data_IF_483436723345
#
_entry.id   IF_483436723345
#
_cell.length_a   1.000
_cell.length_b   1.000
_cell.length_c   1.000
_cell.angle_alpha   90.00
_cell.angle_beta   90.00
_cell.angle_gamma   90.00
#
_symmetry.space_group_name_H-M   'P 1'
#
loop_
_entity.id
_entity.type
_entity.pdbx_description
1 polymer ?
#
# COMPACT_ATOMS: atom_id res chain seq x y z
N UNK A 1 -7.83 -3.24 24.16
CA UNK A 1 -8.10 -1.57 23.72
C UNK A 1 -9.60 -1.89 24.20
N UNK A 2 -10.53 -1.21 24.39
CA UNK A 2 -11.77 -1.45 25.20
C UNK A 2 -12.79 -0.98 23.51
N UNK A 3 -13.86 -2.15 23.10
CA UNK A 3 -14.44 -1.79 22.28
C UNK A 3 -15.20 -0.52 22.05
N UNK A 4 -15.33 0.31 23.14
CA UNK A 4 -15.85 1.53 23.04
C UNK A 4 -14.79 2.48 22.13
N UNK A 5 -13.54 2.68 21.89
CA UNK A 5 -12.53 3.11 21.59
C UNK A 5 -12.35 3.37 19.98
N UNK A 6 -13.24 2.01 19.51
CA UNK A 6 -13.37 2.04 18.09
C UNK A 6 -14.30 2.79 17.37
N UNK A 7 -15.01 2.36 17.70
CA UNK A 7 -16.35 3.09 17.12
C UNK A 7 -15.95 4.73 16.58
N UNK A 8 -15.03 5.74 17.69
CA UNK A 8 -14.48 6.89 16.90
C UNK A 8 -13.60 6.86 16.54
N UNK A 9 -12.72 5.82 15.55
CA UNK A 9 -11.45 6.18 15.05
C UNK A 9 -12.32 6.27 13.44
N UNK A 10 -12.82 6.84 13.18
CA UNK A 10 -13.38 6.77 11.83
C UNK A 10 -12.26 7.45 10.61
N UNK A 11 -11.25 8.39 11.25
CA UNK A 11 -10.28 8.88 10.70
C UNK A 11 -9.18 8.19 10.27
N UNK A 12 -8.74 7.78 11.49
CA UNK A 12 -7.76 6.00 11.28
C UNK A 12 -8.43 5.46 10.30
N UNK A 13 -9.37 4.65 10.48
CA UNK A 13 -9.81 3.59 9.29
C UNK A 13 -9.77 4.22 8.05
N UNK A 14 -10.01 5.60 7.53
CA UNK A 14 -9.44 6.52 6.06
C UNK A 14 -8.56 5.87 5.86
N UNK A 15 -7.62 6.73 6.78
CA UNK A 15 -6.32 6.94 6.64
C UNK A 15 -5.38 5.77 6.64
N UNK A 16 -6.09 4.48 7.14
CA UNK A 16 -5.45 2.83 7.15
C UNK A 16 -5.51 2.92 5.83
N UNK A 17 -7.18 2.91 5.23
CA UNK A 17 -7.67 2.21 3.73
C UNK A 17 -6.55 3.18 2.75
N UNK A 18 -6.62 4.49 3.04
CA UNK A 18 -5.67 5.13 1.98
C UNK A 18 -4.40 4.53 2.03
N UNK A 19 -3.36 4.46 2.97
CA UNK A 19 -2.14 3.65 2.61
C UNK A 19 -2.45 2.60 1.86
N UNK A 20 -3.28 1.09 2.61
CA UNK A 20 -3.60 0.21 1.94
C UNK A 20 -3.95 0.07 0.00
N UNK A 21 -4.95 1.26 -0.27
CA UNK A 21 -4.85 1.49 -1.34
C UNK A 21 -3.90 1.95 -2.40
N UNK A 22 -3.20 3.13 -1.55
CA UNK A 22 -1.50 2.80 -1.66
C UNK A 22 -0.58 1.78 -1.97
N UNK A 23 -0.50 1.16 -1.33
CA UNK A 23 0.51 -0.39 -1.82
C UNK A 23 -0.14 -1.26 -2.46
N UNK A 24 -1.55 -1.42 -2.43
CA UNK A 24 -2.30 -2.09 -3.70
C UNK A 24 -2.05 -1.28 -5.36
N UNK A 25 -1.70 -0.19 -5.49
CA UNK A 25 -1.17 0.91 -6.51
C UNK A 25 0.42 0.83 -6.22
N UNK A 26 1.21 0.53 -5.74
CA UNK A 26 2.76 0.29 -5.65
C UNK A 26 2.99 -1.13 -5.74
N UNK A 27 2.05 -2.22 -5.48
CA UNK A 27 2.16 -3.80 -5.57
C UNK A 27 1.72 -3.88 -7.03
N UNK A 28 0.72 -3.24 -7.66
CA UNK A 28 0.51 -3.41 -9.44
C UNK A 28 0.94 -2.39 -10.37
N UNK A 29 2.28 -1.30 -9.63
CA UNK A 29 2.43 -0.73 -10.71
C UNK A 29 4.04 -0.26 -11.06
N UNK A 30 4.30 -0.21 -11.72
CA UNK A 30 6.11 0.20 -11.98
C UNK A 30 6.87 0.47 -10.38
N UNK A 31 6.14 1.28 -9.80
CA UNK A 31 6.76 1.98 -8.38
C UNK A 31 6.70 1.28 -7.22
N UNK A 32 6.33 0.19 -7.14
CA UNK A 32 6.48 -1.13 -6.39
C UNK A 32 7.72 -1.89 -6.64
N UNK A 33 7.97 -1.61 -7.52
CA UNK A 33 9.01 -2.58 -8.05
C UNK A 33 10.32 -2.52 -8.96
N UNK A 34 11.65 -1.43 -8.87
CA UNK A 34 12.76 -0.89 -9.42
C UNK A 34 13.42 -2.40 -9.76
N UNK A 35 12.95 -2.76 -11.74
CA UNK A 35 14.09 -3.66 -12.41
C UNK A 35 15.32 -3.47 -12.00
N UNK A 36 16.12 -4.18 -11.54
CA UNK A 36 17.46 -3.99 -11.43
C UNK A 36 18.09 -5.54 -11.18
N UNK A 37 18.63 -6.16 -12.49
CA UNK A 37 18.94 -7.34 -12.45
C UNK A 37 20.17 -7.71 -11.35
N UNK A 38 20.44 -8.60 -10.65
CA UNK A 38 19.25 -9.95 -11.39
C UNK A 38 17.91 -10.14 -11.00
N UNK A 39 17.58 -9.46 -9.58
CA UNK A 39 16.46 -9.99 -9.17
C UNK A 39 15.59 -8.47 -8.84
N UNK A 40 14.36 -7.66 -8.93
CA UNK A 40 13.59 -6.73 -8.79
C UNK A 40 14.10 -6.17 -7.59
N UNK A 41 13.76 -5.29 -7.22
CA UNK A 41 14.56 -4.31 -5.63
C UNK A 41 12.70 -3.90 -5.60
N UNK A 42 12.00 -4.16 -4.08
CA UNK A 42 10.83 -4.10 -4.31
C UNK A 42 11.09 -2.64 -3.02
N UNK A 43 9.65 -1.67 -3.89
CA UNK A 43 9.63 -0.40 -2.58
C UNK A 43 8.41 -0.44 -2.65
N UNK A 44 7.41 -1.48 -2.96
CA UNK A 44 6.20 -1.49 -2.57
C UNK A 44 5.98 -1.40 -0.66
N UNK A 45 7.15 -2.51 -0.12
CA UNK A 45 7.40 -2.14 1.49
C UNK A 45 6.82 -1.22 2.31
N UNK A 46 7.35 -0.33 1.69
CA UNK A 46 6.87 1.34 2.23
C UNK A 46 5.84 1.74 2.90
N UNK A 47 4.53 1.38 2.42
CA UNK A 47 3.06 1.71 3.14
C UNK A 47 3.35 0.51 4.40
N UNK A 48 3.95 -0.75 3.76
CA UNK A 48 3.44 -1.09 5.35
C UNK A 48 4.51 -0.98 7.01
N UNK A 49 5.48 -0.48 6.34
CA UNK A 49 6.04 0.35 7.26
C UNK A 49 5.44 1.54 7.93
N UNK A 50 5.00 2.47 7.14
CA UNK A 50 4.29 3.57 7.38
C UNK A 50 3.19 3.29 8.03
N UNK A 51 2.11 2.06 7.87
CA UNK A 51 1.53 1.83 8.89
C UNK A 51 1.46 0.89 9.80
N UNK A 52 2.62 0.27 10.09
CA UNK A 52 3.41 -0.41 11.27
C UNK A 52 3.48 1.06 12.09
N UNK A 53 4.59 2.15 11.96
CA UNK A 53 4.50 3.33 12.21
C UNK A 53 3.29 4.28 12.93
N UNK A 54 2.49 3.94 12.19
CA UNK A 54 1.41 4.62 12.37
C UNK A 54 0.48 4.19 13.45
N UNK A 55 -0.21 2.81 12.78
CA UNK A 55 -1.31 2.23 13.48
C UNK A 55 -1.03 1.08 14.23
N UNK A 56 -0.07 0.00 13.96
CA UNK A 56 0.52 -0.94 14.78
C UNK A 56 0.65 -2.32 14.52
N UNK A 57 1.00 -3.09 15.36
CA UNK A 57 1.33 -4.34 13.97
C UNK A 57 0.19 -4.99 13.94
N UNK A 58 -1.18 -5.29 14.09
CA UNK A 58 -1.64 -5.57 13.99
C UNK A 58 -1.94 -5.33 11.77
N UNK A 59 -2.16 -4.03 12.00
CA UNK A 59 -2.38 -3.30 10.77
C UNK A 59 -1.38 -3.74 9.83
N UNK A 60 -0.48 -3.64 10.58
CA UNK A 60 0.95 -3.58 9.76
C UNK A 60 1.28 -4.84 9.31
N UNK A 61 0.89 -6.00 9.51
CA UNK A 61 1.10 -7.56 9.65
C UNK A 61 -0.25 -7.35 8.21
N UNK A 62 -0.99 -6.84 7.73
CA UNK A 62 -2.59 -7.12 7.21
C UNK A 62 -1.98 -6.49 5.88
N UNK A 63 -1.43 -5.46 6.39
CA UNK A 63 -0.80 -4.75 4.97
C UNK A 63 0.65 -5.11 3.88
N UNK A 64 1.11 -6.56 5.21
CA UNK A 64 2.12 -6.97 4.74
C UNK A 64 1.70 -8.91 4.02
N UNK A 65 0.41 -8.92 4.57
CA UNK A 65 -0.32 -9.67 3.41
C UNK A 65 -0.52 -9.36 2.46
N UNK A 66 -0.96 -8.23 1.71
CA UNK A 66 -1.65 -7.42 0.42
C UNK A 66 -0.38 -7.56 0.01
N UNK A 67 0.44 -6.83 0.46
CA UNK A 67 1.35 -6.66 -0.12
C UNK A 67 2.25 -8.24 -0.77
N UNK A 68 2.12 -8.98 -0.21
CA UNK A 68 2.55 -10.41 -0.61
C UNK A 68 2.08 -11.39 -1.42
N UNK A 69 0.61 -11.34 -1.50
CA UNK A 69 -0.39 -11.31 -2.58
C UNK A 69 0.17 -11.00 -4.11
N UNK A 70 0.30 -8.82 -3.90
CA UNK A 70 0.36 -8.18 -4.82
C UNK A 70 1.68 -8.85 -5.30
N UNK A 71 3.05 -9.00 -4.56
CA UNK A 71 4.00 -9.69 -4.94
C UNK A 71 4.01 -10.91 -6.21
N UNK A 72 3.23 -11.97 -5.41
CA UNK A 72 2.75 -13.17 -5.72
C UNK A 72 2.26 -12.83 -7.12
N UNK A 73 0.92 -12.36 -7.51
CA UNK A 73 0.13 -12.14 -8.35
C UNK A 73 1.17 -11.35 -9.89
N UNK A 74 2.13 -10.11 -8.99
CA UNK A 74 2.89 -9.63 -10.27
C UNK A 74 3.58 -10.82 -10.66
N UNK A 75 4.79 -11.54 -9.89
CA UNK A 75 5.36 -12.79 -10.35
C UNK A 75 5.11 -13.90 -11.01
N UNK A 76 3.31 -13.48 -11.23
CA UNK A 76 3.31 -14.66 -12.07
C UNK A 76 3.04 -14.47 -13.38
N UNK A 77 3.39 -13.19 -13.78
CA UNK A 77 3.50 -12.28 -15.17
C UNK A 77 4.84 -13.53 -16.02
N UNK A 78 4.62 -13.66 -17.22
CA UNK A 78 5.84 -13.96 -18.44
C UNK A 78 6.69 -12.86 -18.26
N UNK A 79 6.68 -12.12 -18.35
CA UNK A 79 7.68 -10.96 -19.09
C UNK A 79 8.92 -10.21 -17.35
N UNK A 80 8.49 -10.95 -16.71
CA UNK A 80 9.24 -10.93 -15.09
C UNK A 80 10.70 -11.71 -15.33
N UNK A 81 11.48 -11.05 -14.62
CA UNK A 81 12.83 -11.29 -14.53
C UNK A 81 12.91 -12.80 -14.09
N UNK A 82 14.08 -13.88 -14.28
CA UNK A 82 13.94 -15.40 -14.16
C UNK A 82 14.05 -15.68 -12.88
N UNK A 83 14.67 -14.65 -12.05
CA UNK A 83 14.37 -15.00 -10.17
C UNK A 83 13.31 -14.28 -9.48
N UNK A 84 12.61 -13.90 -10.28
CA UNK A 84 11.28 -12.93 -9.77
C UNK A 84 9.89 -14.25 -10.14
N UNK A 85 10.71 -15.20 -10.94
CA UNK A 85 9.21 -16.28 -11.04
C UNK A 85 9.28 -17.19 -9.56
N UNK A 86 10.45 -16.94 -9.11
CA UNK A 86 10.45 -17.95 -7.70
C UNK A 86 9.40 -17.69 -6.82
N UNK A 87 8.79 -16.28 -7.15
CA UNK A 87 7.82 -15.98 -5.99
C UNK A 87 6.12 -16.55 -6.80
N UNK A 88 6.57 -16.70 -7.64
CA UNK A 88 4.76 -17.69 -8.25
C UNK A 88 4.68 -18.68 -8.35
N UNK A 89 3.82 -19.56 -7.16
CA UNK A 89 3.45 -20.79 -7.18
C UNK A 89 2.92 -21.17 -8.57
N UNK A 90 2.83 -20.53 -9.52
CA UNK A 90 2.48 -21.55 -10.96
C UNK A 90 3.37 -21.49 -12.09
N UNK A 91 4.70 -20.57 -11.75
CA UNK A 91 6.06 -20.65 -12.68
C UNK A 91 7.01 -21.12 -11.89
N UNK A 92 7.01 -21.25 -10.49
CA UNK A 92 8.60 -22.26 -10.13
C UNK A 92 8.72 -23.51 -9.91
N UNK A 93 7.83 -24.19 -10.08
CA UNK A 93 7.84 -25.54 -10.18
C UNK A 93 7.45 -26.35 -8.44
N UNK A 94 7.79 -25.28 -7.77
CA UNK A 94 7.51 -25.54 -5.69
C UNK A 94 6.72 -24.57 -5.50
N UNK A 95 5.24 -24.94 -5.52
CA UNK A 95 4.12 -23.88 -4.94
C UNK A 95 4.33 -23.22 -3.58
N UNK A 96 4.22 -24.43 -2.69
CA UNK A 96 4.18 -23.79 -1.26
C UNK A 96 5.15 -22.75 -0.71
N UNK A 97 6.71 -23.51 -1.40
CA UNK A 97 7.78 -23.12 -1.42
C UNK A 97 7.84 -21.00 -1.23
N UNK A 98 7.27 -20.99 -2.62
CA UNK A 98 6.75 -19.68 -3.49
C UNK A 98 5.68 -19.34 -2.71
N UNK A 99 4.85 -19.80 -2.35
CA UNK A 99 3.79 -18.93 -1.68
C UNK A 99 4.25 -18.51 -0.02
N UNK A 100 4.91 -19.35 0.70
CA UNK A 100 5.71 -18.62 1.59
C UNK A 100 6.79 -17.65 1.67
N UNK A 101 7.66 -17.97 0.25
CA UNK A 101 8.43 -16.45 -0.06
C UNK A 101 7.75 -15.72 0.01
N UNK A 102 6.73 -15.83 -0.70
CA UNK A 102 5.49 -14.45 -1.69
C UNK A 102 5.19 -13.41 -0.44
N UNK A 103 4.30 -14.52 0.10
CA UNK A 103 2.92 -14.62 0.97
C UNK A 103 4.40 -14.11 2.96
N UNK A 104 4.48 -15.55 2.85
CA UNK A 104 5.10 -15.72 4.07
C UNK A 104 6.21 -14.91 4.61
N UNK A 105 7.07 -14.49 4.07
CA UNK A 105 7.73 -13.69 4.65
C UNK A 105 7.45 -11.84 4.40
N UNK A 106 6.25 -11.12 3.47
CA UNK A 106 5.41 -10.06 3.49
C UNK A 106 4.95 -9.62 5.06
N UNK A 107 4.16 -10.80 5.30
CA UNK A 107 3.46 -11.04 6.36
C UNK A 107 4.19 -10.79 7.32
N UNK A 108 5.57 -11.62 7.89
CA UNK A 108 6.55 -11.89 8.73
C UNK A 108 6.98 -10.21 8.91
N UNK A 109 7.65 -9.80 7.46
CA UNK A 109 7.97 -8.44 7.51
C UNK A 109 7.22 -7.70 8.00
N UNK A 110 5.90 -7.50 8.11
CA UNK A 110 4.82 -6.83 8.76
C UNK A 110 4.51 -6.64 9.93
N UNK A 111 4.61 -7.93 10.69
CA UNK A 111 4.73 -7.83 12.01
C UNK A 111 5.93 -7.32 12.77
N UNK A 112 7.12 -7.74 11.86
CA UNK A 112 8.15 -7.53 12.96
C UNK A 112 8.54 -6.04 12.99
N UNK A 113 8.24 -5.26 11.19
CA UNK A 113 8.38 -3.96 11.47
C UNK A 113 7.32 -3.68 12.23
N UNK A 114 6.05 -3.93 12.79
CA UNK A 114 4.85 -3.59 13.86
C UNK A 114 5.72 -3.17 15.11
N UNK A 115 6.13 -4.77 15.07
CA UNK A 115 6.70 -4.91 16.54
C UNK A 115 7.72 -4.21 16.71
N UNK A 116 8.78 -4.03 16.42
CA UNK A 116 9.88 -2.96 16.17
C UNK A 116 9.41 -1.62 16.66
N UNK A 117 8.42 -0.88 16.14
CA UNK A 117 7.62 0.47 16.03
C UNK A 117 6.76 0.45 17.77
N UNK A 118 6.24 -0.41 18.08
CA UNK A 118 5.60 -0.92 18.89
C UNK A 118 6.76 -0.78 20.13
N UNK A 119 8.03 -1.30 19.72
CA UNK A 119 9.18 -1.43 20.47
C UNK A 119 9.81 -0.34 21.07
N UNK A 120 9.65 0.79 19.85
CA UNK A 120 10.30 1.77 19.92
C UNK A 120 9.59 2.63 20.32
N UNK A 121 8.83 2.77 20.29
CA UNK A 121 7.81 3.84 21.10
C UNK A 121 7.75 3.67 23.17
N UNK A 122 8.30 2.49 23.29
CA UNK A 122 8.60 2.46 24.85
C UNK A 122 9.86 2.98 25.40
N UNK A 123 10.56 3.39 24.35
CA UNK A 123 11.86 4.04 24.86
C UNK A 123 12.00 5.46 25.32
N UNK A 124 13.09 5.38 26.23
CA UNK A 124 13.67 6.67 26.50
C UNK A 124 13.77 7.87 25.37
N UNK A 125 14.80 7.56 24.18
CA UNK A 125 14.78 8.07 23.02
C UNK A 125 13.86 7.37 21.86
N UNK A 126 12.79 7.89 21.73
CA UNK A 126 11.15 7.11 21.14
C UNK A 126 11.90 7.75 19.49
N UNK A 127 12.14 8.64 19.30
CA UNK A 127 12.18 9.11 18.19
C UNK A 127 13.02 8.72 16.99
N UNK A 128 14.52 8.34 18.24
CA UNK A 128 15.97 7.81 17.86
C UNK A 128 14.96 6.39 16.82
N UNK A 129 14.50 5.62 18.13
CA UNK A 129 14.49 4.06 17.28
C UNK A 129 13.62 4.11 16.39
N UNK A 130 12.29 5.21 16.26
CA UNK A 130 11.59 5.25 15.16
C UNK A 130 12.25 5.26 14.23
N UNK A 131 13.18 6.66 13.66
CA UNK A 131 14.19 6.54 12.70
C UNK A 131 15.32 5.30 12.60
N UNK A 132 16.25 4.64 13.42
CA UNK A 132 16.39 3.57 13.32
C UNK A 132 15.71 2.18 12.55
N UNK A 133 14.41 1.99 13.46
CA UNK A 133 13.48 1.52 12.52
C UNK A 133 13.44 1.72 11.00
N UNK A 134 12.81 2.50 10.61
CA UNK A 134 12.10 2.71 9.44
C UNK A 134 13.88 2.95 8.90
N UNK A 135 14.91 2.84 9.05
CA UNK A 135 16.22 2.69 8.46
C UNK A 135 16.51 1.61 7.73
N UNK A 136 16.21 0.68 8.99
CA UNK A 136 16.45 -0.82 9.09
C UNK A 136 15.32 -1.72 8.07
N UNK A 137 14.30 -0.86 8.10
CA UNK A 137 12.92 -2.10 7.12
C UNK A 137 13.46 -2.43 6.02
N UNK A 138 13.91 -1.95 5.44
CA UNK A 138 14.35 -2.41 3.72
C UNK A 138 15.37 -3.46 4.03
N UNK A 139 16.38 -3.42 5.07
CA UNK A 139 17.38 -4.70 5.28
C UNK A 139 16.94 -5.81 5.78
N UNK A 140 15.49 -5.55 6.76
CA UNK A 140 14.81 -6.75 7.09
C UNK A 140 14.02 -7.49 6.22
N UNK A 141 13.39 -6.27 5.41
CA UNK A 141 12.42 -7.17 4.40
C UNK A 141 13.77 -7.41 3.51
N UNK A 142 15.22 -7.51 2.70
CA UNK A 142 15.86 -7.92 2.23
C UNK A 142 16.10 -9.39 2.47
N UNK A 143 16.50 -9.30 4.17
CA UNK A 143 16.97 -10.56 5.19
C UNK A 143 16.13 -11.78 5.08
N UNK A 144 14.66 -11.40 5.29
CA UNK A 144 13.80 -12.44 5.21
C UNK A 144 13.81 -12.83 3.61
N UNK A 145 13.49 -12.25 2.43
CA UNK A 145 13.60 -12.70 1.45
C UNK A 145 14.57 -13.62 0.91
N UNK A 146 15.71 -12.72 1.18
CA UNK A 146 17.02 -13.99 0.75
C UNK A 146 17.32 -15.12 1.85
N UNK A 147 17.09 -15.21 2.77
CA UNK A 147 17.07 -16.05 3.79
C UNK A 147 16.08 -17.01 2.99
N UNK A 148 14.89 -16.61 3.26
CA UNK A 148 13.68 -18.03 2.61
C UNK A 148 13.97 -17.96 1.07
N UNK A 149 14.44 -17.55 0.24
CA UNK A 149 15.30 -17.89 -1.27
C UNK A 149 16.17 -19.46 -1.08
N UNK A 150 17.34 -18.59 0.02
CA UNK A 150 18.56 -19.77 0.24
C UNK A 150 17.60 -21.19 0.53
N UNK A 151 17.02 -20.89 1.54
CA UNK A 151 16.38 -22.20 1.98
C UNK A 151 15.47 -23.23 1.13
N UNK A 152 14.37 -22.28 0.56
CA UNK A 152 13.74 -23.06 -0.54
C UNK A 152 13.72 -23.39 -1.80
N UNK A 153 14.85 -22.27 -2.17
CA UNK A 153 15.40 -22.25 -3.88
C UNK A 153 17.37 -22.45 -3.33
N UNK A 154 17.65 -23.02 -3.16
CA UNK A 154 18.68 -22.94 -2.92
C UNK A 154 19.64 -22.94 -4.42
N UNK A 155 19.25 -23.32 -5.71
CA UNK A 155 19.95 -23.10 -6.72
C UNK A 155 19.81 -21.37 -7.27
N UNK A 156 18.74 -20.64 -6.74
CA UNK A 156 18.74 -19.77 -6.81
C UNK A 156 20.37 -18.68 -7.06
N UNK A 157 21.26 -19.21 -5.90
CA UNK A 157 22.63 -18.26 -5.35
C UNK A 157 22.41 -17.35 -4.25
N UNK A 158 20.85 -17.12 -4.33
CA UNK A 158 20.64 -15.90 -3.30
C UNK A 158 20.30 -16.87 -1.67
N UNK A 159 21.24 -16.08 -0.78
CA UNK A 159 21.24 -16.15 0.94
C UNK A 159 21.27 -15.01 1.28
N UNK A 160 20.82 -15.16 2.90
CA UNK A 160 21.33 -14.13 4.01
C UNK A 160 22.97 -13.33 3.35
N UNK A 161 23.52 -14.31 3.11
CA UNK A 161 25.52 -13.72 2.58
C UNK A 161 25.03 -12.56 1.59
N UNK A 162 24.42 -12.35 0.91
CA UNK A 162 23.90 -11.68 -0.50
C UNK A 162 23.75 -10.08 0.35
N UNK A 163 23.16 -10.01 1.57
CA UNK A 163 22.64 -9.06 1.82
C UNK A 163 24.02 -8.35 2.45
N UNK A 164 25.22 -8.59 2.13
CA UNK A 164 26.57 -8.18 3.01
C UNK A 164 26.93 -6.98 2.10
N UNK A 165 26.94 -7.16 0.75
CA UNK A 165 26.90 -6.16 -0.40
C UNK A 165 26.12 -4.69 -0.03
N UNK A 166 26.58 -3.62 0.61
CA UNK A 166 25.91 -2.69 0.79
C UNK A 166 25.92 -1.56 -0.66
N UNK A 167 24.87 -1.53 -2.30
CA UNK A 167 25.42 -1.18 -2.81
C UNK A 167 24.81 0.47 -2.52
N UNK A 168 24.94 1.30 -3.65
CA UNK A 168 24.41 2.47 -3.13
C UNK A 168 23.23 2.87 -3.33
N UNK A 169 22.65 2.03 -4.51
CA UNK A 169 21.09 1.91 -4.33
C UNK A 169 20.35 1.58 -3.17
N UNK A 170 20.89 0.53 -3.05
CA UNK A 170 20.26 -0.34 -1.23
C UNK A 170 19.98 1.16 -0.51
N UNK A 171 21.50 2.27 -0.01
CA UNK A 171 21.44 2.98 0.89
C UNK A 171 20.31 4.12 0.73
N UNK A 172 20.08 4.65 -0.79
CA UNK A 172 19.36 5.65 -1.66
C UNK A 172 17.64 4.53 -0.99
N UNK A 173 17.54 3.58 -1.38
CA UNK A 173 16.34 3.01 -0.86
C UNK A 173 15.76 3.20 0.77
N UNK A 174 16.78 3.08 1.71
CA UNK A 174 16.63 2.91 2.83
C UNK A 174 16.15 4.56 3.43
N UNK A 175 17.47 5.65 2.66
CA UNK A 175 16.88 6.90 3.07
C UNK A 175 15.69 7.17 2.63
N UNK A 176 15.02 6.89 1.39
CA UNK A 176 13.61 7.01 0.78
C UNK A 176 13.11 6.51 1.90
N UNK A 177 12.80 5.15 2.23
CA UNK A 177 11.87 4.31 3.32
C UNK A 177 12.12 5.53 4.71
N UNK A 178 13.29 6.01 5.21
CA UNK A 178 13.01 6.97 6.58
C UNK A 178 12.27 8.12 6.04
N UNK A 179 12.55 8.71 4.61
CA UNK A 179 11.95 9.86 5.17
C UNK A 179 10.74 9.89 4.44
N UNK A 180 9.79 8.96 3.94
CA UNK A 180 8.54 8.51 3.81
C UNK A 180 7.46 8.77 4.57
N UNK A 181 8.52 7.78 5.96
CA UNK A 181 8.26 7.31 7.59
C UNK A 181 8.02 8.78 8.18
N UNK A 182 9.39 9.35 8.07
CA UNK A 182 9.37 10.74 9.19
C UNK A 182 8.41 11.75 8.50
N UNK A 183 8.32 11.94 7.04
CA UNK A 183 7.22 12.55 6.64
C UNK A 183 5.78 12.49 7.14
N UNK A 184 5.27 10.93 6.51
CA UNK A 184 3.97 11.04 6.55
C UNK A 184 3.85 10.56 8.64
N UNK A 185 5.01 10.10 9.19
CA UNK A 185 4.74 10.53 11.00
C UNK A 185 4.20 12.37 11.48
N UNK A 186 5.22 12.84 10.25
CA UNK A 186 4.85 14.83 11.00
C UNK A 186 3.91 15.56 10.23
N UNK A 187 3.46 14.63 9.43
CA UNK A 187 2.24 15.00 8.65
C UNK A 187 1.29 14.90 9.63
N UNK A 188 0.89 13.44 10.04
CA UNK A 188 -0.03 12.90 10.83
C UNK A 188 -0.34 13.06 12.22
N UNK A 189 0.96 13.82 12.79
CA UNK A 189 1.00 14.52 14.22
C UNK A 189 0.51 15.82 13.80
N UNK A 190 0.63 16.78 13.28
CA UNK A 190 0.76 17.73 12.88
C UNK A 190 -0.45 18.42 13.96
N UNK A 191 -0.85 19.62 14.05
CA UNK A 191 -1.48 20.49 14.65
C UNK A 191 -3.34 20.33 13.55
N UNK A 192 -2.81 20.49 12.22
CA UNK A 192 -3.59 20.89 11.40
C UNK A 192 -4.50 19.48 11.10
N UNK A 193 -3.54 18.07 11.06
CA UNK A 193 -4.20 16.97 11.02
C UNK A 193 -5.03 16.74 12.25
N UNK A 194 -4.25 17.21 13.42
CA UNK A 194 -4.97 16.77 14.91
C UNK A 194 -6.49 17.68 15.08
N UNK A 195 -6.24 18.59 14.75
CA UNK A 195 -7.78 19.51 14.38
C UNK A 195 -8.72 18.81 13.43
N UNK A 196 -8.37 18.71 12.67
CA UNK A 196 -9.09 17.51 11.27
C UNK A 196 -9.45 16.61 11.68
N UNK A 197 -8.71 15.38 12.88
CA UNK A 197 -8.66 14.22 13.29
C UNK A 197 -9.93 14.63 14.20
N UNK A 198 -10.20 15.30 15.37
CA UNK A 198 -10.97 15.68 15.96
C UNK A 198 -12.01 16.09 15.89
N UNK A 199 -12.23 17.06 14.24
CA UNK A 199 -13.56 17.30 14.05
C UNK A 199 -14.24 16.14 13.59
N UNK A 200 -13.54 15.13 12.43
CA UNK A 200 -14.02 13.99 11.90
C UNK A 200 -14.67 13.02 12.67
N UNK A 201 -13.79 12.86 13.79
CA UNK A 201 -13.83 11.64 15.22
C UNK A 201 -15.33 12.62 16.19
N UNK A 202 -15.36 13.80 16.57
CA UNK A 202 -16.65 13.90 17.19
C UNK A 202 -17.67 13.84 17.15
N UNK A 203 -17.89 14.11 15.35
CA UNK A 203 -19.62 13.90 15.10
C UNK A 203 -20.13 12.87 15.35
N UNK A 204 -20.97 12.71 16.44
CA UNK A 204 -21.34 11.39 16.69
C UNK A 204 -22.76 11.63 16.74
N UNK A 205 -23.72 12.99 16.41
CA UNK A 205 -24.88 12.79 17.15
C UNK A 205 -26.08 12.91 16.08
N UNK A 206 -25.61 13.17 14.71
CA UNK A 206 -26.94 13.32 14.10
C UNK A 206 -26.00 13.01 12.03
N UNK A 207 -25.78 11.67 12.25
CA UNK A 207 -25.35 12.03 10.72
C UNK A 207 -26.86 11.06 10.36
N UNK A 208 -27.58 12.42 9.61
CA UNK A 208 -28.57 11.68 8.98
C UNK A 208 -28.19 12.65 7.61
N UNK A 209 -27.94 11.76 7.02
CA UNK A 209 -28.01 12.13 5.19
C UNK A 209 -28.62 12.79 4.78
N UNK A 210 -28.43 14.19 4.10
CA UNK A 210 -29.41 14.79 3.55
C UNK A 210 -29.63 14.17 2.23
N UNK A 211 -30.98 13.96 1.88
CA UNK A 211 -30.82 13.19 0.10
C UNK A 211 -29.86 14.09 -0.91
N UNK A 212 -29.92 15.47 -0.59
CA UNK A 212 -28.35 16.25 -1.93
C UNK A 212 -26.92 15.78 -1.14
N UNK A 213 -26.44 15.48 -0.13
CA UNK A 213 -25.94 14.61 0.10
C UNK A 213 -25.35 13.19 -0.44
N UNK A 214 -26.34 12.70 -0.15
CA UNK A 214 -26.39 10.93 -0.83
C UNK A 214 -26.74 10.85 -2.36
N UNK A 215 -27.29 12.45 -3.27
CA UNK A 215 -26.97 12.44 -4.50
C UNK A 215 -25.61 12.54 -5.05
N UNK A 216 -24.98 13.54 -4.64
CA UNK A 216 -23.51 14.09 -4.79
C UNK A 216 -22.41 12.52 -4.46
N UNK A 217 -22.64 11.92 -3.19
CA UNK A 217 -22.04 11.05 -3.11
C UNK A 217 -21.85 9.79 -4.03
N UNK A 218 -23.23 9.36 -4.37
CA UNK A 218 -23.84 8.34 -5.14
C UNK A 218 -23.04 8.59 -6.87
N UNK A 219 -23.27 9.90 -7.09
CA UNK A 219 -22.90 10.91 -8.65
C UNK A 219 -21.21 10.44 -8.62
N UNK A 220 -20.79 10.61 -7.23
CA UNK A 220 -18.58 10.38 -7.54
C UNK A 220 -18.57 9.15 -7.43
N UNK A 221 -19.43 8.38 -6.73
CA UNK A 221 -19.21 6.52 -7.03
C UNK A 221 -19.40 6.64 -8.38
N UNK A 222 -20.76 6.73 -9.01
CA UNK A 222 -20.66 6.49 -10.58
C UNK A 222 -19.85 7.18 -11.62
N UNK A 223 -19.33 8.31 -11.50
CA UNK A 223 -18.18 8.91 -12.05
C UNK A 223 -16.81 8.36 -11.89
N UNK A 224 -16.47 7.99 -11.14
CA UNK A 224 -15.41 7.33 -9.90
C UNK A 224 -15.54 6.22 -11.60
N UNK A 225 -16.51 5.11 -11.29
CA UNK A 225 -16.97 3.96 -11.93
C UNK A 225 -16.64 4.25 -13.21
N UNK A 226 -17.42 5.04 -14.06
CA UNK A 226 -17.27 5.86 -15.07
C UNK A 226 -15.78 5.58 -15.84
N UNK A 227 -14.86 6.55 -14.74
CA UNK A 227 -13.84 6.87 -15.12
C UNK A 227 -13.11 5.98 -15.39
N UNK A 228 -13.01 4.73 -14.18
CA UNK A 228 -12.29 3.87 -14.83
C UNK A 228 -12.59 2.30 -15.36
N UNK A 229 -13.59 2.21 -16.10
CA UNK A 229 -14.28 1.98 -17.19
C UNK A 229 -13.88 2.37 -18.04
N UNK A 230 -13.97 3.70 -18.33
CA UNK A 230 -13.30 4.60 -19.94
C UNK A 230 -11.91 4.09 -20.24
N UNK A 231 -11.14 4.48 -18.54
CA UNK A 231 -9.57 4.23 -18.45
C UNK A 231 -8.98 2.54 -18.67
N UNK A 232 -10.39 1.47 -18.59
CA UNK A 232 -9.80 0.35 -18.79
C UNK A 232 -9.51 -0.06 -20.14
N UNK A 233 -10.88 0.33 -20.35
CA UNK A 233 -11.48 0.37 -22.32
C UNK A 233 -10.38 1.12 -23.46
N UNK A 234 -10.04 2.23 -22.81
CA UNK A 234 -8.43 2.91 -23.73
C UNK A 234 -6.99 2.34 -23.53
N UNK A 235 -7.53 1.54 -22.36
CA UNK A 235 -5.68 0.97 -21.96
C UNK A 235 -5.49 -0.54 -23.16
N UNK A 236 -6.72 -1.18 -22.97
CA UNK A 236 -7.06 -2.35 -23.25
C UNK A 236 -6.83 -1.97 -25.10
N UNK A 237 -8.09 -0.90 -25.60
CA UNK A 237 -7.43 -0.97 -27.10
C UNK A 237 -6.46 -0.25 -27.32
N UNK A 238 -5.73 0.43 -26.69
CA UNK A 238 -4.49 0.96 -27.07
C UNK A 238 -3.14 -0.10 -27.09
N UNK A 239 -3.57 -1.52 -26.54
CA UNK A 239 -1.95 -2.38 -26.40
C UNK A 239 -2.88 -3.06 -27.61
N UNK A 240 -4.07 -3.35 -28.18
CA UNK A 240 -4.46 -3.99 -29.17
C UNK A 240 -4.17 -3.25 -30.34
N UNK A 241 -4.05 -2.03 -30.32
CA UNK A 241 -3.89 -0.63 -31.79
C UNK A 241 -2.63 -1.38 -31.89
N UNK A 242 -1.62 -1.15 -30.97
CA UNK A 242 -0.31 -1.14 -31.13
C UNK A 242 0.57 -2.73 -31.43
N UNK A 243 -0.22 -3.67 -31.05
CA UNK A 243 0.23 -5.29 -31.55
C UNK A 243 -0.17 -4.86 -33.05
N UNK A 244 -1.15 -4.17 -33.68
CA UNK A 244 -1.47 -4.52 -34.68
C UNK A 244 -0.72 -3.74 -35.74
N UNK A 245 -0.94 -2.80 -35.73
CA UNK A 245 0.22 -1.49 -36.11
C UNK A 245 1.63 -2.18 -35.90
N UNK A 246 2.16 -2.88 -35.10
CA UNK A 246 3.82 -2.96 -35.25
C UNK A 246 3.59 -4.75 -35.83
N UNK A 247 2.29 -5.03 -36.18
CA UNK A 247 2.04 -6.97 -36.99
C UNK A 247 2.45 -7.70 -35.92
N UNK A 248 2.59 -7.46 -34.37
CA UNK A 248 2.80 -8.40 -33.61
C UNK A 248 1.71 -9.94 -33.81
N UNK A 249 2.21 -10.85 -34.26
CA UNK A 249 1.47 -12.07 -33.90
C UNK A 249 1.23 -12.55 -32.48
N UNK A 250 -0.10 -12.57 -32.22
CA UNK A 250 0.00 -12.78 -30.80
C UNK A 250 -0.55 -14.42 -30.26
N UNK A 251 0.42 -14.54 -29.42
CA UNK A 251 0.86 -15.66 -28.87
C UNK A 251 0.07 -16.10 -27.81
N UNK A 252 -0.62 -17.29 -27.55
CA UNK A 252 -0.67 -17.56 -25.86
C UNK A 252 -0.41 -17.33 -24.80
N UNK A 253 1.12 -16.61 -24.64
CA UNK A 253 2.27 -16.58 -24.17
C UNK A 253 1.84 -14.87 -23.80
N UNK A 254 1.99 -13.44 -24.94
CA UNK A 254 1.91 -12.63 -25.25
C UNK A 254 0.24 -12.70 -24.44
N UNK A 255 -0.78 -13.64 -24.75
CA UNK A 255 -2.29 -13.00 -24.51
C UNK A 255 -2.47 -13.01 -22.87
N UNK A 256 -1.75 -13.72 -22.32
CA UNK A 256 -1.25 -13.96 -20.86
C UNK A 256 -1.01 -12.73 -20.31
N UNK A 257 -0.08 -12.34 -20.68
CA UNK A 257 0.50 -10.99 -20.08
C UNK A 257 -0.15 -9.94 -20.28
N UNK A 258 -0.72 -9.49 -21.26
CA UNK A 258 -1.65 -8.94 -21.77
C UNK A 258 -2.52 -8.88 -20.98
N UNK A 259 -3.45 -9.51 -20.18
CA UNK A 259 -4.15 -10.06 -19.22
C UNK A 259 -3.85 -9.58 -18.27
N UNK A 260 -2.92 -9.70 -17.61
CA UNK A 260 -2.04 -9.88 -16.58
C UNK A 260 -1.97 -8.00 -16.55
N UNK A 261 -1.58 -7.77 -17.33
CA UNK A 261 -1.34 -5.97 -17.17
C UNK A 261 -2.41 -5.44 -16.97
N UNK A 262 -3.69 -5.88 -17.92
CA UNK A 262 -5.03 -5.42 -17.36
C UNK A 262 -5.46 -5.52 -16.06
N UNK A 263 -5.23 -6.66 -15.47
CA UNK A 263 -5.73 -6.70 -14.18
C UNK A 263 -4.66 -5.81 -13.42
N UNK A 264 -3.39 -5.52 -13.61
CA UNK A 264 -2.65 -4.57 -12.42
C UNK A 264 -3.30 -3.30 -12.81
N UNK A 265 -3.64 -2.93 -13.81
CA UNK A 265 -4.13 -1.26 -14.67
C UNK A 265 -5.20 -0.71 -13.87
N UNK A 266 -6.27 -2.18 -14.16
CA UNK A 266 -7.69 -2.06 -13.34
C UNK A 266 -7.30 -1.62 -11.60
N UNK A 267 -6.78 -2.87 -11.04
CA UNK A 267 -5.67 -2.60 -9.63
C UNK A 267 -5.91 -1.67 -9.30
N UNK A 268 -4.86 -1.07 -9.60
CA UNK A 268 -4.32 0.36 -9.69
C UNK A 268 -5.21 1.47 -9.61
N UNK A 269 -5.86 1.49 -10.62
CA UNK A 269 -7.43 2.21 -10.65
C UNK A 269 -8.62 2.43 -9.94
N UNK A 270 -8.47 1.62 -9.42
CA UNK A 270 -9.81 0.90 -8.39
C UNK A 270 -9.13 1.61 -6.72
N UNK A 271 -7.90 1.20 -6.81
CA UNK A 271 -7.10 1.66 -5.63
C UNK A 271 -6.83 3.20 -5.53
N UNK A 272 -6.35 3.64 -6.80
CA UNK A 272 -6.78 5.27 -6.90
C UNK A 272 -8.06 5.89 -6.76
N UNK A 273 -9.23 5.24 -7.27
CA UNK A 273 -10.63 5.52 -7.00
C UNK A 273 -10.87 5.62 -5.63
N UNK A 274 -10.76 4.28 -5.02
CA UNK A 274 -10.50 4.28 -3.34
C UNK A 274 -10.54 5.16 -2.37
N UNK A 275 -8.45 5.97 -2.69
CA UNK A 275 -8.18 6.98 -2.38
C UNK A 275 -9.12 8.56 -2.57
N UNK A 276 -9.40 8.49 -3.73
CA UNK A 276 -10.14 9.67 -3.91
C UNK A 276 -11.32 9.80 -3.14
N UNK A 277 -12.33 8.75 -3.17
CA UNK A 277 -13.46 8.58 -2.42
C UNK A 277 -13.65 8.49 -1.25
N UNK A 278 -12.16 7.98 -0.37
CA UNK A 278 -12.04 8.46 1.12
C UNK A 278 -11.13 9.69 1.41
N UNK A 279 -10.61 10.16 0.84
CA UNK A 279 -10.26 11.86 0.43
C UNK A 279 -11.61 13.07 0.76
N UNK A 280 -12.67 12.40 -0.33
CA UNK A 280 -13.76 13.38 -0.15
C UNK A 280 -14.84 12.92 0.85
N UNK A 281 -14.89 11.85 1.48
CA UNK A 281 -15.64 11.05 2.91
C UNK A 281 -15.41 12.46 3.77
N UNK A 282 -14.10 12.32 4.23
CA UNK A 282 -13.16 12.94 4.75
C UNK A 282 -13.36 14.92 4.69
N UNK A 283 -13.28 15.26 3.83
CA UNK A 283 -13.70 16.33 3.38
C UNK A 283 -15.18 16.58 3.53
N UNK A 284 -15.76 15.53 3.36
CA UNK A 284 -17.55 15.91 3.26
C UNK A 284 -18.04 16.03 5.15
N UNK A 285 -17.03 15.41 5.48
CA UNK A 285 -17.50 15.91 7.26
C UNK A 285 -16.76 16.54 8.14
N UNK A 286 -15.77 17.11 7.30
CA UNK A 286 -15.00 18.11 7.71
C UNK A 286 -15.71 19.55 7.88
N UNK A 287 -16.43 19.46 6.53
CA UNK A 287 -17.48 20.48 6.09
C UNK A 287 -18.63 20.12 7.00
N UNK A 288 -19.43 19.70 7.32
CA UNK A 288 -20.29 19.41 8.14
C UNK A 288 -19.76 19.79 9.66
N UNK A 289 -18.83 19.66 10.20
CA UNK A 289 -17.96 19.88 11.36
C UNK A 289 -17.89 21.40 11.40
N UNK A 290 -18.04 22.00 10.66
CA UNK A 290 -17.19 23.67 10.29
C UNK A 290 -19.14 24.35 10.19
N UNK A 291 -19.62 23.68 9.14
CA UNK A 291 -21.16 24.27 9.70
C UNK A 291 -22.21 23.96 10.91
N UNK A 292 -21.83 23.19 11.43
CA UNK A 292 -22.16 22.48 12.78
C UNK A 292 -22.24 23.49 13.42
N UNK A 293 -20.32 23.90 14.14
CA UNK A 293 -19.50 24.67 14.51
C UNK A 293 -20.23 26.30 14.60
N UNK A 294 -20.41 26.35 13.30
CA UNK A 294 -20.56 27.88 13.28
C UNK A 294 -21.96 28.37 13.12
N UNK A 295 -23.21 27.19 13.53
CA UNK A 295 -24.32 27.47 13.80
C UNK A 295 -24.67 27.24 15.79
N UNK A 296 -23.88 26.45 16.41
CA UNK A 296 -23.50 26.74 17.65
C UNK A 296 -23.24 28.10 18.38
N UNK A 297 -21.78 28.21 17.05
CA UNK A 297 -21.74 29.72 17.61
C UNK A 297 -22.94 31.36 17.44
N UNK A 298 -23.17 30.76 16.26
CA UNK A 298 -24.91 31.80 16.23
C UNK A 298 -25.76 31.98 17.50
N UNK A 299 -25.85 30.93 17.82
CA UNK A 299 -26.96 30.69 18.83
C UNK A 299 -26.12 31.03 20.35
N UNK A 300 -24.88 31.02 20.72
CA UNK A 300 -24.44 31.27 21.49
C UNK A 300 -24.48 33.32 22.10
N UNK A 301 -24.13 33.76 20.68
CA UNK A 301 -24.27 34.90 20.47
C UNK A 301 -26.16 35.91 20.47
N UNK A 302 -26.59 35.21 20.70
CA UNK A 302 -28.45 35.55 20.51
C UNK A 302 -28.29 35.60 22.22
#
# INVERSE_FOLDING_TARGET
>A
MNRKKWNNCKFEWCCLGILIALELIMSSTFLGYIHVPPISVATAYIPVVVIGCLFGTAQSAFAGLIFGFGSMYKASALYVMADDRLFSPFQSGAPLESLILSVGTRLLFGVLTGLLFAWSRKRKHAQFFKCLTAFIAPKLHAFLVYTAMGIFFPSSGFSWKSIGSMRFDDMLIQLLCLVSVLLVDRIYQSEAVTRYRKAVNQQEQDWRWSFRSVVVFCGMILFVLCMTAVSTIYFSDRINYMLTVHHVVVTGEIQHDILHLQIQFRTAMLALNFIILMAALLMYRYMKYKEYAGQMLSLIHI
#
